data_IF_457903700607
#
_entry.id   IF_457903700607
#
_cell.length_a   1.000
_cell.length_b   1.000
_cell.length_c   1.000
_cell.angle_alpha   90.00
_cell.angle_beta   90.00
_cell.angle_gamma   90.00
#
_symmetry.space_group_name_H-M   'P 1'
#
loop_
_entity.id
_entity.type
_entity.pdbx_description
1 polymer ?
#
# COMPACT_ATOMS: atom_id res chain seq x y z
N UNK A 1 10.40 -26.12 19.89
CA UNK A 1 9.60 -25.46 18.59
C UNK A 1 10.09 -24.18 18.74
N UNK A 2 10.48 -23.82 17.11
CA UNK A 2 10.78 -22.86 16.48
C UNK A 2 9.72 -21.39 16.65
N UNK A 3 10.22 -20.45 16.71
CA UNK A 3 9.38 -19.07 16.59
C UNK A 3 9.24 -18.31 14.93
N UNK A 4 8.09 -18.03 14.80
CA UNK A 4 8.22 -17.13 13.36
C UNK A 4 8.84 -15.54 13.72
N UNK A 5 8.77 -14.91 12.43
CA UNK A 5 9.26 -13.49 12.58
C UNK A 5 8.30 -13.08 13.30
N UNK A 6 7.01 -13.00 13.09
CA UNK A 6 5.99 -12.04 14.16
C UNK A 6 5.71 -11.96 15.43
N UNK A 7 6.04 -14.02 15.60
CA UNK A 7 5.93 -14.50 17.19
C UNK A 7 6.90 -13.45 17.92
N UNK A 8 8.50 -13.72 16.86
CA UNK A 8 9.72 -12.80 17.84
C UNK A 8 9.18 -11.30 17.72
N UNK A 9 8.75 -10.65 17.35
CA UNK A 9 8.46 -9.13 17.45
C UNK A 9 7.60 -9.17 18.28
N UNK A 10 6.78 -9.96 18.26
CA UNK A 10 5.59 -9.82 19.36
C UNK A 10 6.40 -10.18 20.63
N UNK A 11 6.70 -10.68 20.84
CA UNK A 11 7.65 -11.59 22.58
C UNK A 11 8.27 -9.95 23.02
N UNK A 12 9.10 -9.44 22.12
CA UNK A 12 9.93 -8.45 22.32
C UNK A 12 9.60 -7.25 22.65
N UNK A 13 8.49 -6.80 22.53
CA UNK A 13 7.21 -6.07 22.34
C UNK A 13 6.37 -6.05 23.77
N UNK A 14 5.88 -7.24 24.35
CA UNK A 14 4.94 -7.63 25.36
C UNK A 14 5.30 -6.87 26.52
N UNK A 15 4.59 -5.85 26.83
CA UNK A 15 4.81 -5.48 27.80
C UNK A 15 3.92 -6.05 29.34
N UNK A 16 2.76 -6.81 29.08
CA UNK A 16 1.95 -7.96 30.05
C UNK A 16 1.25 -8.91 29.16
N UNK A 17 1.27 -10.32 29.31
CA UNK A 17 0.57 -10.75 28.94
C UNK A 17 -0.50 -10.99 29.14
N UNK A 18 -1.64 -11.72 28.47
CA UNK A 18 -3.16 -11.38 29.08
C UNK A 18 -3.24 -12.54 30.06
N UNK A 19 -4.23 -13.08 30.83
CA UNK A 19 -4.77 -13.55 31.61
C UNK A 19 -6.21 -14.16 31.25
N UNK A 20 -6.40 -15.01 31.38
CA UNK A 20 -7.81 -15.62 31.64
C UNK A 20 -8.80 -15.18 30.38
N UNK A 21 -7.70 -15.08 29.05
CA UNK A 21 -8.72 -14.73 27.40
C UNK A 21 -8.33 -13.12 27.48
N UNK A 22 -8.16 -12.40 28.64
CA UNK A 22 -7.61 -11.08 28.22
C UNK A 22 -6.94 -11.09 27.09
N UNK A 23 -7.03 -9.67 26.64
CA UNK A 23 -5.73 -9.39 25.50
C UNK A 23 -3.94 -9.13 26.32
N UNK A 24 -3.39 -9.42 25.32
CA UNK A 24 -1.50 -8.80 25.88
C UNK A 24 -1.43 -7.03 25.86
N UNK A 25 -0.78 -7.02 26.43
CA UNK A 25 -0.10 -5.38 26.18
C UNK A 25 0.89 -5.19 25.28
N UNK A 26 1.04 -4.81 24.33
CA UNK A 26 2.29 -4.80 23.69
C UNK A 26 2.89 -2.82 23.76
N UNK A 27 4.06 -3.17 23.82
CA UNK A 27 4.68 -1.77 23.39
C UNK A 27 4.76 -1.30 22.18
N UNK A 28 4.10 -0.22 21.31
CA UNK A 28 4.28 0.63 20.21
C UNK A 28 5.23 1.09 19.77
N UNK A 29 6.78 0.96 19.22
CA UNK A 29 7.73 2.22 18.50
C UNK A 29 7.40 3.17 17.92
N UNK A 30 6.78 3.05 16.94
CA UNK A 30 5.80 4.60 15.76
C UNK A 30 4.86 4.43 15.53
N UNK A 31 4.26 5.56 15.69
CA UNK A 31 2.73 5.79 15.64
C UNK A 31 2.88 7.21 14.60
N UNK A 32 2.32 6.48 13.17
CA UNK A 32 2.55 7.29 11.61
C UNK A 32 1.01 7.92 11.91
N UNK A 33 0.97 9.69 11.82
CA UNK A 33 -0.50 9.99 11.69
C UNK A 33 -0.58 11.15 10.52
N UNK A 34 -2.16 11.08 9.85
CA UNK A 34 -2.30 11.51 9.03
C UNK A 34 -3.42 12.95 9.27
N UNK A 35 -4.32 13.44 8.24
CA UNK A 35 -5.48 14.26 8.69
C UNK A 35 -6.30 13.78 9.29
N UNK A 36 -7.13 12.60 8.47
CA UNK A 36 -8.15 11.92 8.54
C UNK A 36 -8.52 11.36 9.78
N UNK A 37 -7.62 10.61 10.15
CA UNK A 37 -7.94 9.82 11.65
C UNK A 37 -7.31 10.12 12.79
N UNK A 38 -6.99 11.49 12.55
CA UNK A 38 -6.37 12.13 14.33
C UNK A 38 -6.75 13.14 14.75
N UNK A 39 -7.74 13.77 14.54
CA UNK A 39 -8.42 15.13 14.78
C UNK A 39 -9.21 14.29 16.33
N UNK A 40 -9.87 13.38 15.72
CA UNK A 40 -10.94 12.94 17.13
C UNK A 40 -10.17 11.98 18.44
N UNK A 41 -8.59 12.09 17.94
CA UNK A 41 -7.69 11.22 18.93
C UNK A 41 -7.32 12.48 19.80
N UNK A 42 -6.45 13.36 19.05
CA UNK A 42 -5.96 14.74 19.69
C UNK A 42 -7.17 15.27 20.84
N UNK A 43 -8.70 15.27 20.12
CA UNK A 43 -9.67 16.11 21.35
C UNK A 43 -9.98 15.23 22.17
N UNK A 44 -9.73 14.00 21.92
CA UNK A 44 -9.63 13.17 23.13
C UNK A 44 -8.96 13.09 24.38
N UNK A 45 -7.39 13.86 23.70
CA UNK A 45 -6.60 13.92 24.57
C UNK A 45 -6.80 15.02 25.17
N UNK A 46 -7.24 16.15 24.62
CA UNK A 46 -7.35 17.39 25.25
C UNK A 46 -8.49 17.30 26.30
N UNK A 47 -9.37 17.04 26.11
CA UNK A 47 -10.59 16.26 27.04
C UNK A 47 -10.50 15.60 28.10
N UNK A 48 -9.33 15.11 28.00
CA UNK A 48 -8.95 14.32 29.27
C UNK A 48 -7.77 14.56 30.02
N UNK A 49 -7.18 15.85 29.44
CA UNK A 49 -6.33 16.68 30.02
C UNK A 49 -5.10 15.79 30.39
N UNK A 50 -4.53 14.88 29.15
CA UNK A 50 -3.92 14.01 29.08
C UNK A 50 -2.62 14.88 28.22
N UNK A 51 -1.82 14.49 27.68
CA UNK A 51 -0.40 14.75 26.64
C UNK A 51 -0.08 13.45 25.90
N UNK A 52 0.75 13.33 24.75
CA UNK A 52 0.88 12.22 24.45
C UNK A 52 2.18 11.81 25.26
N UNK A 53 2.61 10.70 25.33
CA UNK A 53 3.41 9.79 26.10
C UNK A 53 4.90 10.18 26.00
N UNK A 54 5.02 9.89 24.28
CA UNK A 54 6.79 10.06 23.89
C UNK A 54 6.10 10.49 22.36
N UNK A 55 6.34 11.84 22.54
CA UNK A 55 6.13 12.55 20.99
C UNK A 55 6.81 12.84 20.35
N UNK A 56 8.13 12.26 20.72
CA UNK A 56 9.15 11.30 19.46
C UNK A 56 9.13 10.41 19.10
N UNK A 57 8.14 9.48 19.33
CA UNK A 57 7.66 8.40 18.43
C UNK A 57 6.47 8.47 17.56
N UNK A 58 5.81 9.75 17.66
CA UNK A 58 4.72 10.16 16.64
C UNK A 58 5.04 11.41 15.91
N UNK A 59 4.82 10.83 14.60
CA UNK A 59 5.27 11.43 13.25
C UNK A 59 3.94 11.65 12.03
N UNK A 60 3.68 12.85 12.08
CA UNK A 60 2.55 13.14 11.07
C UNK A 60 2.99 13.49 9.74
N UNK A 61 1.98 13.42 8.32
CA UNK A 61 1.96 13.89 7.40
C UNK A 61 0.73 14.39 6.90
N UNK A 62 0.54 15.17 5.93
CA UNK A 62 -0.80 15.47 5.08
C UNK A 62 -0.36 14.83 3.49
N UNK A 63 -1.70 14.20 3.50
CA UNK A 63 -1.60 12.72 2.31
C UNK A 63 -2.78 12.97 1.77
N UNK A 64 -4.09 12.54 2.67
CA UNK A 64 -5.00 12.09 1.72
C UNK A 64 -6.04 13.43 1.42
N UNK A 65 -5.75 14.44 1.63
CA UNK A 65 -6.91 15.61 1.36
C UNK A 65 -6.17 16.99 0.59
N UNK A 66 -4.65 16.20 0.44
CA UNK A 66 -4.08 17.16 -0.33
C UNK A 66 -4.77 17.41 -1.81
N UNK A 67 -4.20 18.63 -2.60
CA UNK A 67 -4.32 18.85 -3.56
C UNK A 67 -2.98 18.61 -4.28
N UNK A 68 -2.68 17.54 -5.48
CA UNK A 68 -1.99 16.78 -6.27
C UNK A 68 -1.42 18.51 -7.44
N UNK A 69 -1.87 19.71 -7.82
CA UNK A 69 -2.43 20.77 -8.31
C UNK A 69 -2.34 22.08 -7.61
N UNK A 70 -1.78 22.80 -7.88
CA UNK A 70 -1.88 24.40 -7.25
C UNK A 70 -1.58 24.58 -5.36
N UNK A 71 -1.17 23.69 -5.30
CA UNK A 71 -0.52 23.57 -3.93
C UNK A 71 -0.30 24.80 -3.15
N UNK A 72 0.16 26.07 -3.74
CA UNK A 72 0.05 26.88 -3.30
C UNK A 72 -0.84 28.09 -3.39
N UNK A 73 -2.21 27.52 -3.10
CA UNK A 73 -3.78 27.82 -2.81
C UNK A 73 -4.33 27.33 -2.29
N UNK A 74 -5.51 27.78 -1.83
CA UNK A 74 -6.43 27.24 -0.79
C UNK A 74 -6.53 26.22 -1.24
N UNK A 75 -6.75 25.23 -0.36
CA UNK A 75 -7.50 24.11 -1.08
C UNK A 75 -8.94 24.61 -0.85
N UNK A 76 -9.33 23.39 -2.50
CA UNK A 76 -11.00 24.44 -2.97
C UNK A 76 -12.05 23.79 -2.12
N UNK A 77 -11.61 22.84 -1.30
CA UNK A 77 -12.78 21.51 -0.69
C UNK A 77 -12.97 21.96 0.75
N UNK A 78 -13.86 22.89 1.53
CA UNK A 78 -13.62 23.35 2.29
C UNK A 78 -13.47 22.15 4.02
N UNK A 79 -13.97 21.09 3.64
CA UNK A 79 -13.65 20.02 4.47
C UNK A 79 -12.17 19.62 4.90
N UNK A 80 -12.20 19.12 3.49
CA UNK A 80 -10.39 18.90 3.09
C UNK A 80 -9.62 19.84 3.77
N UNK A 81 -9.50 21.40 3.27
CA UNK A 81 -9.48 22.50 4.23
C UNK A 81 -8.96 22.24 5.75
N UNK A 82 -10.34 22.21 6.39
CA UNK A 82 -10.55 21.88 7.51
C UNK A 82 -9.83 21.15 8.49
N UNK A 83 -9.62 19.48 7.50
CA UNK A 83 -9.03 18.67 8.65
C UNK A 83 -7.41 18.69 8.07
N UNK A 84 -6.80 19.41 7.21
CA UNK A 84 -5.80 19.96 6.95
C UNK A 84 -5.16 20.93 7.94
N UNK A 85 -5.80 21.82 8.01
CA UNK A 85 -5.72 23.14 9.21
C UNK A 85 -5.70 22.73 10.52
N UNK A 86 -6.40 21.41 11.20
CA UNK A 86 -6.90 20.84 12.30
C UNK A 86 -6.01 19.93 12.94
N UNK A 87 -5.33 19.02 11.47
CA UNK A 87 -3.79 18.60 12.11
C UNK A 87 -2.77 19.09 12.13
N UNK A 88 -2.61 20.40 11.77
CA UNK A 88 -1.37 21.08 11.82
C UNK A 88 -1.60 22.14 13.28
N UNK A 89 -2.89 22.47 13.62
CA UNK A 89 -3.01 23.30 14.86
C UNK A 89 -3.08 22.18 15.76
N UNK A 90 -3.19 20.82 16.19
CA UNK A 90 -3.01 19.73 16.77
C UNK A 90 -1.69 19.57 17.00
N UNK A 91 -0.75 19.40 16.28
CA UNK A 91 0.41 18.85 15.93
C UNK A 91 1.36 19.67 16.74
N UNK A 92 1.11 21.59 16.45
CA UNK A 92 1.38 22.99 16.97
C UNK A 92 1.62 22.56 18.53
N UNK A 93 0.30 22.18 19.08
CA UNK A 93 -0.04 22.27 20.39
C UNK A 93 0.16 21.04 21.01
N UNK A 94 0.54 19.75 20.79
CA UNK A 94 0.88 18.72 20.86
C UNK A 94 2.40 18.34 21.30
N UNK A 95 3.11 18.95 20.12
CA UNK A 95 4.78 19.01 20.00
C UNK A 95 4.58 17.68 18.89
N UNK A 96 4.15 17.48 18.66
CA UNK A 96 3.83 16.44 17.25
C UNK A 96 5.03 16.77 16.28
N UNK A 97 5.82 15.99 15.50
CA UNK A 97 6.35 16.89 14.47
C UNK A 97 5.59 16.79 13.17
N UNK A 98 5.43 17.98 12.14
CA UNK A 98 4.61 17.24 10.81
C UNK A 98 5.31 17.78 9.84
N UNK A 99 5.26 16.86 8.87
CA UNK A 99 5.57 17.22 7.21
C UNK A 99 4.17 17.83 6.47
N UNK A 100 3.99 19.12 5.97
CA UNK A 100 2.61 19.68 5.91
C UNK A 100 3.14 19.55 4.38
N UNK A 101 2.03 20.08 3.85
CA UNK A 101 1.83 19.97 2.25
C UNK A 101 2.76 21.02 1.59
N UNK A 102 3.85 20.85 0.56
CA UNK A 102 5.19 21.61 0.48
C UNK A 102 6.36 21.25 0.88
N UNK A 103 6.16 20.10 2.14
CA UNK A 103 7.34 19.92 2.79
C UNK A 103 8.25 19.08 1.75
N UNK A 104 9.67 18.93 2.03
CA UNK A 104 10.33 17.88 0.80
C UNK A 104 10.12 16.56 1.02
N UNK A 105 9.61 16.41 2.79
CA UNK A 105 9.80 15.26 3.37
C UNK A 105 8.13 14.63 3.23
N UNK A 106 7.49 15.62 2.99
CA UNK A 106 6.17 15.22 2.86
C UNK A 106 5.39 14.10 1.88
N UNK A 107 4.52 13.31 2.16
CA UNK A 107 4.22 12.39 1.02
C UNK A 107 2.83 11.76 1.56
N UNK A 108 2.82 10.17 0.97
CA UNK A 108 1.84 9.15 1.86
C UNK A 108 2.51 8.63 2.92
N UNK A 109 1.43 8.53 4.19
CA UNK A 109 2.11 8.35 4.99
C UNK A 109 2.92 7.33 4.94
N UNK A 110 3.01 5.67 4.27
CA UNK A 110 3.19 4.52 4.33
C UNK A 110 4.76 4.84 3.02
N UNK A 111 4.39 5.52 2.33
CA UNK A 111 5.85 6.02 1.33
C UNK A 111 6.81 6.79 2.32
N UNK A 112 6.76 7.87 3.00
CA UNK A 112 7.44 9.27 3.27
C UNK A 112 8.56 8.42 4.65
N UNK A 113 7.84 7.29 5.63
CA UNK A 113 8.43 6.89 6.56
C UNK A 113 9.47 5.87 6.19
N UNK A 114 9.58 5.19 5.32
CA UNK A 114 10.62 4.53 4.69
C UNK A 114 10.96 4.86 4.07
N UNK A 115 11.07 5.59 3.33
CA UNK A 115 12.33 6.47 3.01
C UNK A 115 12.91 7.26 3.67
N UNK A 116 12.69 7.76 4.56
CA UNK A 116 13.13 8.95 5.64
C UNK A 116 13.90 7.37 6.95
N UNK A 117 13.66 6.21 6.75
CA UNK A 117 14.28 5.63 7.22
C UNK A 117 13.87 5.46 8.93
N UNK A 118 12.62 5.75 8.56
CA UNK A 118 11.63 5.57 10.34
C UNK A 118 11.45 4.30 10.96
N UNK A 119 11.37 3.66 9.38
CA UNK A 119 10.55 2.52 9.50
C UNK A 119 11.97 1.61 9.77
N UNK A 120 11.98 0.93 10.72
CA UNK A 120 13.07 -0.22 10.70
C UNK A 120 12.94 -1.65 11.07
N UNK A 121 13.71 -2.60 10.83
CA UNK A 121 13.05 -3.88 11.57
C UNK A 121 13.50 -4.25 12.61
N UNK A 122 11.85 -4.88 13.17
CA UNK A 122 12.06 -5.65 14.81
C UNK A 122 11.12 -4.69 15.09
N UNK A 123 10.26 -3.77 14.62
CA UNK A 123 9.49 -2.30 15.36
C UNK A 123 8.21 -2.77 14.92
N UNK A 124 7.49 -2.32 16.50
CA UNK A 124 5.68 -2.07 15.93
C UNK A 124 5.55 -0.68 15.33
N UNK A 125 4.82 -0.78 14.40
CA UNK A 125 4.41 0.20 14.22
C UNK A 125 2.85 0.56 13.83
N UNK A 126 2.37 1.39 13.99
CA UNK A 126 0.72 1.59 13.92
C UNK A 126 0.52 2.89 13.08
N UNK A 127 -1.04 3.19 12.42
CA UNK A 127 -1.34 4.27 11.86
C UNK A 127 -2.72 4.01 12.02
N UNK A 128 -3.29 5.38 11.47
CA UNK A 128 -5.28 4.97 11.18
C UNK A 128 -5.40 5.01 10.24
N UNK A 129 -4.34 4.47 9.34
CA UNK A 129 -4.67 3.81 7.95
C UNK A 129 -4.39 2.39 7.85
N UNK A 130 -5.73 1.29 7.08
CA UNK A 130 -5.59 -0.10 6.65
C UNK A 130 -3.90 -0.05 6.37
N UNK A 131 -3.41 0.50 5.37
CA UNK A 131 -2.29 0.05 4.52
C UNK A 131 -0.97 0.46 5.27
N UNK A 132 -0.83 0.57 6.52
CA UNK A 132 -0.02 0.31 7.51
C UNK A 132 0.90 -1.07 7.40
N UNK A 133 0.38 -2.21 7.28
CA UNK A 133 1.17 -3.27 6.83
C UNK A 133 2.29 -2.93 5.56
N UNK A 134 2.16 -2.29 4.72
CA UNK A 134 3.58 -1.84 3.99
C UNK A 134 4.85 -1.92 4.83
N UNK A 135 5.00 -1.30 5.94
CA UNK A 135 6.31 -1.46 6.90
C UNK A 135 6.62 -2.95 7.12
N UNK A 136 5.61 -3.95 7.43
CA UNK A 136 5.74 -5.01 6.81
C UNK A 136 7.35 -5.75 6.11
N UNK A 137 7.45 -4.96 4.37
CA UNK A 137 8.33 -5.15 4.16
C UNK A 137 9.64 -5.66 4.90
N UNK A 138 9.94 -3.97 5.56
CA UNK A 138 11.44 -4.27 6.31
C UNK A 138 11.14 -5.27 7.77
N UNK A 139 10.31 -6.20 7.58
CA UNK A 139 10.65 -7.41 9.16
C UNK A 139 9.36 -6.14 10.46
N UNK A 140 8.89 -5.36 10.33
CA UNK A 140 8.27 -4.86 11.05
C UNK A 140 6.91 -5.14 11.33
N UNK A 141 6.23 -5.25 12.30
CA UNK A 141 4.99 -5.84 12.75
C UNK A 141 3.86 -4.67 12.60
N UNK A 142 3.73 -4.69 11.58
CA UNK A 142 3.06 -2.93 11.20
C UNK A 142 1.44 -3.55 10.87
N UNK A 143 0.31 -2.44 11.56
CA UNK A 143 -1.17 -2.44 11.29
C UNK A 143 -1.72 -1.18 11.39
N UNK A 144 -3.12 -1.67 10.59
CA UNK A 144 -3.93 -0.25 11.06
C UNK A 144 -4.76 -0.76 12.23
N UNK A 145 -4.47 0.80 13.23
CA UNK A 145 -5.61 0.86 14.04
C UNK A 145 -6.72 1.83 14.04
N UNK A 146 -7.85 1.89 14.67
CA UNK A 146 -8.67 2.78 14.79
C UNK A 146 -8.88 4.10 15.76
N UNK A 147 -9.50 4.83 15.25
CA UNK A 147 -9.29 6.53 16.12
C UNK A 147 -9.12 6.37 17.59
N UNK A 148 -9.75 5.21 18.28
CA UNK A 148 -9.92 5.29 19.88
C UNK A 148 -8.57 4.57 20.07
N UNK A 149 -7.96 3.64 19.17
CA UNK A 149 -6.61 2.97 19.25
C UNK A 149 -5.53 4.21 19.29
N UNK A 150 -5.60 5.35 18.20
CA UNK A 150 -5.37 6.04 17.93
C UNK A 150 -4.58 7.16 19.27
N UNK A 151 -5.85 7.64 19.85
CA UNK A 151 -5.51 8.26 21.23
C UNK A 151 -4.94 7.53 21.91
N UNK A 152 -5.03 5.93 22.25
CA UNK A 152 -5.04 4.77 23.34
C UNK A 152 -3.46 4.85 22.79
N UNK A 153 -2.96 4.87 21.79
CA UNK A 153 -1.08 4.88 21.75
C UNK A 153 -0.42 5.92 22.21
N UNK A 154 -1.20 7.34 21.74
CA UNK A 154 -0.57 8.67 21.81
C UNK A 154 -0.31 8.92 23.59
N UNK A 155 -1.59 8.24 24.50
CA UNK A 155 -1.39 8.56 25.76
C UNK A 155 -0.67 7.60 25.96
N UNK A 156 -0.44 6.44 25.70
CA UNK A 156 0.47 5.22 26.04
C UNK A 156 1.28 4.55 26.26
N UNK A 157 1.66 4.97 24.36
CA UNK A 157 2.17 3.94 23.75
C UNK A 157 2.43 2.58 23.97
N UNK A 158 1.12 2.56 24.12
CA UNK A 158 0.63 0.39 24.51
C UNK A 158 -0.58 0.22 23.88
N UNK A 159 -0.98 -0.81 22.87
CA UNK A 159 -2.05 -1.52 22.77
C UNK A 159 -2.19 -2.59 23.38
N UNK A 160 -3.51 -2.88 23.66
CA UNK A 160 -3.90 -3.89 23.84
C UNK A 160 -4.30 -4.55 22.77
N UNK A 161 -3.95 -5.68 22.40
CA UNK A 161 -3.96 -7.00 21.50
C UNK A 161 -4.41 -8.59 21.62
N UNK A 162 -5.24 -9.15 20.99
CA UNK A 162 -5.24 -10.80 20.96
C UNK A 162 -4.30 -10.97 20.06
N UNK A 163 -3.55 -12.06 20.50
CA UNK A 163 -2.74 -12.79 19.50
C UNK A 163 -2.95 -12.95 18.63
N UNK A 164 -2.62 -12.86 16.86
CA UNK A 164 -2.88 -13.54 15.96
C UNK A 164 -2.40 -14.66 15.34
N UNK A 165 -3.01 -15.52 14.44
CA UNK A 165 -2.46 -16.62 13.83
C UNK A 165 -1.47 -16.39 12.90
N UNK A 166 -0.74 -17.12 12.60
CA UNK A 166 0.46 -17.22 11.36
C UNK A 166 -0.50 -17.64 10.39
N UNK A 167 0.34 -16.94 9.10
CA UNK A 167 0.68 -17.35 8.08
C UNK A 167 1.66 -17.22 6.92
N UNK A 168 2.01 -18.87 6.21
CA UNK A 168 3.37 -18.33 5.45
C UNK A 168 2.46 -18.68 4.05
N UNK A 169 2.93 -17.48 2.77
CA UNK A 169 2.42 -17.63 1.48
C UNK A 169 4.30 -17.51 0.94
N UNK A 170 4.58 -18.89 0.54
CA UNK A 170 5.58 -19.41 -0.21
C UNK A 170 5.46 -19.19 -1.63
N UNK A 171 6.40 -17.87 -2.05
CA UNK A 171 6.10 -17.78 -3.64
C UNK A 171 7.72 -18.33 -4.37
N UNK A 172 7.67 -19.34 -4.32
CA UNK A 172 9.10 -20.03 -4.86
C UNK A 172 9.21 -19.88 -6.65
N UNK A 173 10.55 -20.22 -7.53
CA UNK A 173 10.48 -20.10 -8.64
C UNK A 173 10.89 -18.47 -9.28
N UNK A 174 11.67 -18.74 -10.39
CA UNK A 174 11.65 -17.44 -10.90
C UNK A 174 10.59 -16.89 -11.38
N UNK A 175 10.25 -15.69 -10.84
CA UNK A 175 9.43 -14.54 -11.57
C UNK A 175 9.65 -14.25 -13.25
N UNK A 176 8.98 -14.32 -14.34
CA UNK A 176 8.86 -14.18 -15.20
C UNK A 176 9.07 -12.82 -15.46
N UNK A 177 9.91 -12.45 -16.56
CA UNK A 177 10.10 -11.04 -16.66
C UNK A 177 9.01 -10.14 -17.44
N UNK A 178 7.81 -9.96 -17.53
CA UNK A 178 6.35 -9.29 -17.61
C UNK A 178 5.72 -9.82 -16.36
N UNK A 179 6.10 -10.13 -15.85
CA UNK A 179 5.19 -10.29 -14.26
C UNK A 179 6.14 -9.34 -13.10
N UNK A 180 5.24 -8.93 -12.01
CA UNK A 180 5.65 -7.67 -11.36
C UNK A 180 5.25 -8.37 -10.07
N UNK A 181 5.67 -7.41 -8.66
CA UNK A 181 5.54 -7.91 -7.19
C UNK A 181 3.69 -7.57 -7.14
N UNK A 182 3.45 -6.79 -7.92
CA UNK A 182 1.67 -6.08 -8.27
C UNK A 182 0.84 -7.42 -8.41
N UNK A 183 1.56 -8.34 -9.50
CA UNK A 183 0.97 -8.79 -10.30
C UNK A 183 1.32 -10.48 -9.17
N UNK A 184 2.21 -10.33 -8.47
CA UNK A 184 2.02 -11.55 -7.48
C UNK A 184 0.78 -11.42 -6.41
N UNK A 185 1.24 -10.22 -5.80
CA UNK A 185 -0.07 -10.26 -4.40
C UNK A 185 -1.81 -9.60 -5.03
N UNK A 186 -2.09 -9.81 -6.38
CA UNK A 186 -3.92 -9.95 -6.94
C UNK A 186 -3.63 -11.16 -7.17
N UNK A 187 -2.37 -12.49 -7.64
CA UNK A 187 -2.82 -13.80 -7.65
C UNK A 187 -2.87 -14.29 -6.54
N UNK A 188 -2.20 -13.81 -5.35
CA UNK A 188 -2.31 -14.57 -4.02
C UNK A 188 -4.16 -14.04 -3.38
N UNK A 189 -4.34 -12.83 -3.56
CA UNK A 189 -5.77 -12.10 -3.06
C UNK A 189 -6.99 -13.13 -3.53
N UNK A 190 -6.45 -13.33 -5.31
CA UNK A 190 -7.55 -14.47 -6.23
C UNK A 190 -7.50 -15.25 -5.77
N UNK A 191 -6.48 -15.86 -5.30
CA UNK A 191 -6.40 -17.43 -4.69
C UNK A 191 -6.60 -17.93 -3.50
N UNK A 192 -6.84 -16.93 -2.48
CA UNK A 192 -7.42 -17.15 -1.09
C UNK A 192 -8.39 -16.38 -0.88
N UNK A 193 -8.72 -15.29 -1.40
CA UNK A 193 -9.87 -14.55 -1.47
C UNK A 193 -9.35 -13.55 -0.46
N UNK A 194 -10.82 -12.25 -0.74
CA UNK A 194 -10.66 -11.12 0.23
C UNK A 194 -10.51 -11.51 2.06
N UNK A 195 -11.32 -12.70 2.32
CA UNK A 195 -10.97 -12.89 3.67
C UNK A 195 -10.17 -13.50 3.97
N UNK A 196 -9.27 -14.49 3.04
CA UNK A 196 -8.79 -15.72 3.18
C UNK A 196 -7.25 -15.68 4.37
N UNK A 197 -7.20 -14.51 4.96
CA UNK A 197 -5.71 -13.65 5.73
C UNK A 197 -6.50 -13.40 7.18
N UNK A 198 -7.73 -13.59 7.37
CA UNK A 198 -8.74 -12.91 8.26
C UNK A 198 -8.31 -13.33 9.62
N UNK A 199 -7.63 -12.35 10.50
CA UNK A 199 -7.22 -12.88 11.93
C UNK A 199 -5.73 -13.20 11.60
N UNK A 200 -5.04 -13.46 10.95
CA UNK A 200 -3.43 -14.21 10.29
C UNK A 200 -2.50 -12.37 10.56
N UNK A 201 -1.43 -12.89 10.77
CA UNK A 201 0.00 -12.21 10.18
C UNK A 201 0.18 -12.73 8.76
N UNK A 202 0.42 -12.62 7.84
CA UNK A 202 0.94 -13.32 6.92
C UNK A 202 2.39 -13.20 6.85
N UNK A 203 3.51 -13.79 6.63
CA UNK A 203 4.80 -13.93 5.83
C UNK A 203 4.74 -13.94 4.75
N UNK A 204 5.15 -13.47 4.07
CA UNK A 204 5.99 -13.49 2.33
C UNK A 204 7.13 -14.25 2.42
N UNK A 205 7.24 -14.96 2.01
CA UNK A 205 8.80 -16.42 1.55
C UNK A 205 8.57 -16.62 0.57
N UNK A 206 9.69 -17.27 -0.35
CA UNK A 206 10.25 -18.25 -1.15
C UNK A 206 10.90 -17.06 -1.69
N UNK A 207 11.78 -17.31 -2.71
CA UNK A 207 12.88 -17.20 -3.88
C UNK A 207 12.67 -15.96 -4.33
N UNK A 208 10.97 -16.07 -5.31
CA UNK A 208 10.67 -14.80 -5.65
C UNK A 208 10.19 -13.76 -4.63
N UNK A 209 9.74 -13.71 -3.08
CA UNK A 209 10.31 -12.20 -2.64
C UNK A 209 11.40 -12.26 -2.19
N UNK A 210 12.51 -12.97 -2.08
CA UNK A 210 13.82 -12.95 -1.67
C UNK A 210 14.61 -11.47 -2.83
N UNK A 211 13.92 -11.99 -4.09
CA UNK A 211 14.78 -11.28 -5.23
C UNK A 211 14.39 -10.05 -5.54
N UNK A 212 12.56 -9.37 -4.51
CA UNK A 212 11.96 -8.68 -5.20
C UNK A 212 12.94 -7.41 -4.34
N UNK A 213 13.01 -6.00 -4.91
CA UNK A 213 13.17 -4.60 -4.52
C UNK A 213 12.56 -4.13 -3.44
N UNK A 214 12.98 -3.10 -2.15
CA UNK A 214 12.14 -3.11 -1.37
C UNK A 214 10.97 -2.06 -2.14
N UNK A 215 10.65 -1.38 -2.75
CA UNK A 215 9.78 -0.49 -3.34
C UNK A 215 8.66 -1.88 -3.63
N UNK A 216 9.08 -3.19 -4.36
CA UNK A 216 8.42 -3.85 -4.42
C UNK A 216 7.77 -4.98 -3.40
N UNK A 217 8.41 -4.99 -2.26
CA UNK A 217 8.49 -5.93 -1.07
C UNK A 217 6.99 -5.18 -0.31
N UNK A 218 7.44 -3.49 -0.51
CA UNK A 218 6.01 -2.88 -0.05
C UNK A 218 4.94 -3.29 -0.61
N UNK A 219 4.81 -3.30 -1.89
CA UNK A 219 3.99 -3.84 -2.70
C UNK A 219 2.75 -4.37 -2.31
N UNK A 220 3.95 -5.42 -1.79
CA UNK A 220 3.69 -6.94 -1.59
C UNK A 220 2.74 -6.91 -0.13
N UNK A 221 3.61 -6.24 1.06
CA UNK A 221 2.78 -6.25 1.91
C UNK A 221 1.68 -5.11 2.27
N UNK A 222 1.89 -4.15 1.58
CA UNK A 222 0.56 -2.87 1.32
C UNK A 222 -0.51 -4.00 1.05
N UNK A 223 -0.82 -4.12 0.12
CA UNK A 223 -2.08 -5.27 -0.10
C UNK A 223 -2.63 -6.47 0.70
N UNK A 224 -1.64 -6.81 2.00
CA UNK A 224 -2.14 -7.85 2.69
C UNK A 224 -3.48 -7.54 3.40
N UNK A 225 -4.06 -6.53 3.67
CA UNK A 225 -5.16 -5.89 4.28
C UNK A 225 -6.13 -6.75 3.00
N UNK A 226 -5.93 -6.53 1.93
CA UNK A 226 -6.94 -6.92 0.55
C UNK A 226 -7.35 -8.10 0.93
N UNK A 227 -6.32 -9.03 1.35
CA UNK A 227 -6.40 -10.37 1.88
C UNK A 227 -7.29 -10.67 2.82
N UNK A 228 -7.63 -9.71 3.81
CA UNK A 228 -8.16 -9.90 4.81
C UNK A 228 -7.25 -9.64 6.25
N UNK A 229 -5.88 -9.41 6.04
CA UNK A 229 -4.85 -9.91 6.84
C UNK A 229 -4.88 -9.00 7.67
N UNK A 230 -4.41 -8.48 9.23
CA UNK A 230 -4.39 -7.84 10.34
C UNK A 230 -3.23 -7.19 9.91
N UNK A 231 -1.13 -8.05 9.18
CA UNK A 231 -0.75 -7.48 9.09
C UNK A 231 0.69 -8.17 7.69
N UNK A 232 1.16 -7.86 7.46
CA UNK A 232 2.28 -8.86 5.73
C UNK A 232 3.26 -8.51 5.73
N UNK A 233 4.62 -9.28 6.07
CA UNK A 233 5.83 -8.87 6.54
C UNK A 233 6.74 -9.82 5.80
N UNK A 234 7.64 -9.64 5.50
CA UNK A 234 9.02 -10.10 4.97
C UNK A 234 10.15 -10.46 5.83
N UNK A 235 10.64 -11.19 5.78
CA UNK A 235 12.03 -11.04 6.96
C UNK A 235 13.07 -9.94 6.40
N UNK A 236 13.87 -9.60 7.41
CA UNK A 236 14.90 -8.03 6.63
C UNK A 236 16.15 -9.19 5.97
N UNK A 237 16.74 -8.43 5.44
CA UNK A 237 17.73 -9.51 4.26
C UNK A 237 18.58 -8.15 4.28
N UNK A 238 19.65 -8.51 3.46
CA UNK A 238 20.96 -7.52 2.95
C UNK A 238 19.99 -6.44 2.06
N UNK A 239 19.13 -6.69 1.18
CA UNK A 239 18.13 -5.71 0.58
C UNK A 239 17.74 -4.63 1.53
N UNK A 240 16.90 -5.49 2.51
CA UNK A 240 16.53 -4.37 3.24
C UNK A 240 17.33 -3.00 4.03
N UNK A 241 18.68 -3.91 4.13
CA UNK A 241 19.84 -2.97 5.03
C UNK A 241 20.91 -2.42 4.15
N UNK A 242 20.67 -2.51 2.71
CA UNK A 242 21.35 -1.08 1.72
C UNK A 242 20.04 -0.41 1.13
N UNK A 243 19.26 -0.76 1.40
CA UNK A 243 17.91 0.17 1.74
C UNK A 243 17.43 1.63 2.80
N UNK A 244 18.07 0.95 3.94
CA UNK A 244 18.21 1.73 4.96
C UNK A 244 19.38 2.57 5.29
N UNK A 245 20.81 1.96 4.90
CA UNK A 245 21.79 2.44 5.03
C UNK A 245 22.04 4.18 4.46
N UNK A 246 22.43 4.91 5.23
CA UNK A 246 22.69 6.66 5.25
C UNK A 246 20.97 7.38 5.02
N UNK A 247 20.03 6.71 5.08
CA UNK A 247 18.91 7.02 5.21
C UNK A 247 18.70 8.37 6.34
N UNK A 248 17.98 9.37 6.67
CA UNK A 248 17.98 10.31 7.99
C UNK A 248 18.30 10.08 9.16
N UNK A 249 16.86 8.92 9.39
CA UNK A 249 16.51 8.13 10.80
C UNK A 249 17.06 6.99 10.75
N UNK A 250 17.87 6.38 9.74
CA UNK A 250 18.31 5.12 10.04
C UNK A 250 19.71 5.21 11.10
N UNK A 251 20.19 4.26 11.78
CA UNK A 251 20.90 4.11 12.90
C UNK A 251 22.62 4.30 11.79
N UNK A 252 23.72 5.03 12.55
CA UNK A 252 24.70 5.32 11.81
C UNK A 252 26.03 4.92 12.74
N UNK A 253 27.01 4.31 12.12
CA UNK A 253 28.29 4.15 12.80
C UNK A 253 28.15 2.35 13.72
N UNK A 254 28.43 2.97 15.33
CA UNK A 254 28.65 1.63 15.50
C UNK A 254 26.89 1.45 15.94
N UNK A 255 25.91 2.40 15.87
CA UNK A 255 24.26 1.50 16.49
C UNK A 255 23.93 1.07 14.93
N UNK A 256 24.75 1.51 13.72
CA UNK A 256 24.23 0.72 12.81
C UNK A 256 24.51 -0.93 12.69
N UNK A 257 26.23 -0.84 13.08
CA UNK A 257 26.56 -2.43 13.11
C UNK A 257 25.72 -3.35 14.19
N UNK A 258 25.13 -2.48 15.40
CA UNK A 258 24.34 -3.23 16.38
C UNK A 258 23.13 -3.67 15.82
N UNK A 259 22.47 -2.46 14.89
CA UNK A 259 21.29 -2.97 14.41
C UNK A 259 21.13 -4.03 13.28
N UNK A 260 22.21 -3.87 12.72
CA UNK A 260 22.65 -5.10 12.00
C UNK A 260 22.86 -6.46 12.34
N UNK A 261 23.07 -6.26 13.69
CA UNK A 261 23.29 -7.49 13.81
C UNK A 261 21.78 -8.33 14.77
N UNK A 262 21.61 -7.55 15.27
CA UNK A 262 20.06 -7.63 15.93
C UNK A 262 18.97 -8.11 14.66
N UNK A 263 19.02 -7.04 13.49
CA UNK A 263 17.83 -7.14 12.58
C UNK A 263 18.18 -8.62 11.52
N UNK A 264 19.12 -9.19 11.82
CA UNK A 264 19.60 -10.65 11.06
C UNK A 264 19.51 -11.69 12.24
N UNK A 265 18.82 -11.12 13.25
CA UNK A 265 18.17 -12.81 13.89
C UNK A 265 16.93 -12.62 13.81
N UNK A 266 15.86 -11.48 12.96
CA UNK A 266 14.50 -11.40 12.68
C UNK A 266 13.99 -12.18 11.25
N UNK A 267 14.04 -13.66 11.69
CA UNK A 267 13.82 -14.85 10.53
C UNK A 267 13.24 -15.69 11.53
N UNK A 268 12.45 -16.13 10.84
CA UNK A 268 11.42 -17.23 11.12
C UNK A 268 12.51 -18.46 11.20
N UNK A 269 12.20 -18.92 12.54
CA UNK A 269 13.59 -20.69 12.52
C UNK A 269 12.49 -21.39 11.85
N UNK A 270 13.97 -22.47 11.67
CA UNK A 270 13.71 -23.54 10.15
C UNK A 270 13.00 -24.54 10.73
N UNK A 271 12.14 -24.46 12.18
CA UNK A 271 11.02 -25.62 12.45
C UNK A 271 10.38 -24.78 13.47
N UNK A 272 9.86 -23.43 12.75
CA UNK A 272 8.54 -23.26 13.14
C UNK A 272 7.75 -23.72 12.25
N UNK A 273 6.07 -23.25 13.17
CA UNK A 273 5.13 -23.92 12.34
C UNK A 273 4.49 -22.85 12.08
N UNK A 274 3.34 -23.02 11.16
CA UNK A 274 2.49 -21.66 10.45
C UNK A 274 1.20 -21.99 10.75
N UNK A 275 0.20 -21.40 11.15
CA UNK A 275 -0.78 -22.09 11.46
C UNK A 275 -2.15 -22.53 10.17
N UNK A 276 -1.65 -22.09 8.28
CA UNK A 276 -1.75 -22.16 7.68
C UNK A 276 -0.55 -21.55 6.51
N UNK A 277 -0.59 -22.56 5.39
CA UNK A 277 0.34 -22.45 4.92
C UNK A 277 -0.70 -22.54 3.30
N UNK A 278 0.55 -21.35 2.63
CA UNK A 278 -0.31 -20.86 0.79
C UNK A 278 1.08 -21.20 0.35
N UNK A 279 1.44 -22.12 -1.04
CA UNK A 279 2.09 -21.57 -2.29
C UNK A 279 2.06 -21.66 -3.21
N UNK A 280 2.63 -20.50 -4.02
CA UNK A 280 2.34 -20.08 -5.02
C UNK A 280 3.56 -20.14 -5.96
N UNK A 281 3.19 -20.83 -7.30
CA UNK A 281 4.28 -20.95 -8.44
C UNK A 281 4.69 -19.96 -9.25
N UNK A 282 5.76 -19.28 -8.60
CA UNK A 282 6.32 -17.99 -9.55
C UNK A 282 5.89 -18.01 -10.95
N UNK A 283 6.62 -19.04 -11.57
CA UNK A 283 7.09 -19.37 -12.64
C UNK A 283 5.69 -18.97 -13.62
N UNK A 284 4.61 -19.74 -13.11
CA UNK A 284 2.74 -19.27 -13.56
C UNK A 284 2.64 -18.11 -13.40
N UNK A 285 2.85 -17.10 -12.95
CA UNK A 285 2.41 -15.91 -12.59
C UNK A 285 2.62 -15.24 -13.99
N UNK A 286 1.63 -14.01 -14.60
CA UNK A 286 2.03 -13.15 -15.40
C UNK A 286 1.31 -12.02 -14.96
N UNK A 287 1.42 -11.12 -15.92
CA UNK A 287 0.37 -9.93 -15.93
C UNK A 287 -1.32 -10.03 -15.34
N UNK A 288 -1.34 -9.46 -13.98
CA UNK A 288 -2.47 -9.42 -13.68
C UNK A 288 -3.69 -8.75 -13.35
N UNK A 289 -4.82 -8.47 -13.81
CA UNK A 289 -5.75 -7.54 -13.02
C UNK A 289 -7.25 -7.63 -12.84
N UNK A 290 -7.72 -6.69 -11.71
CA UNK A 290 -8.64 -6.97 -10.92
C UNK A 290 -9.94 -7.10 -12.85
N UNK A 291 -10.92 -7.69 -12.39
CA UNK A 291 -12.02 -7.39 -14.02
C UNK A 291 -13.11 -6.94 -12.83
N UNK A 292 -13.21 -7.02 -11.83
CA UNK A 292 -14.60 -6.88 -10.85
C UNK A 292 -14.53 -5.30 -9.71
N UNK A 293 -15.43 -5.66 -8.77
CA UNK A 293 -15.48 -4.60 -8.16
C UNK A 293 -14.75 -4.79 -6.54
N UNK A 294 -13.74 -6.39 -5.94
CA UNK A 294 -12.82 -6.00 -5.20
C UNK A 294 -11.42 -6.47 -6.28
N UNK A 295 -10.68 -6.70 -5.29
CA UNK A 295 -8.90 -7.16 -5.24
C UNK A 295 -9.19 -8.56 -5.28
N UNK A 296 -10.47 -9.60 -5.32
CA UNK A 296 -10.38 -11.33 -4.77
C UNK A 296 -10.99 -11.36 -6.26
N UNK A 297 -11.05 -10.43 -7.28
CA UNK A 297 -11.98 -10.64 -8.50
C UNK A 297 -10.58 -10.59 -9.75
N UNK A 298 -9.60 -11.07 -9.39
CA UNK A 298 -8.41 -10.70 -10.10
C UNK A 298 -7.93 -11.70 -11.41
N UNK A 299 -7.35 -11.93 -12.50
CA UNK A 299 -7.31 -12.59 -13.30
C UNK A 299 -6.21 -12.77 -14.36
N UNK A 300 -5.13 -13.24 -14.36
CA UNK A 300 -4.47 -12.99 -15.48
C UNK A 300 -4.97 -12.13 -17.09
N UNK A 301 -4.29 -11.28 -17.43
CA UNK A 301 -4.98 -10.24 -18.54
C UNK A 301 -5.59 -11.12 -19.81
N UNK A 302 -5.08 -11.94 -20.09
CA UNK A 302 -5.08 -13.62 -21.36
C UNK A 302 -6.18 -14.14 -20.70
N UNK A 303 -7.03 -14.32 -19.56
CA UNK A 303 -8.00 -14.53 -19.20
C UNK A 303 -9.18 -13.82 -19.98
N UNK A 304 -10.63 -14.00 -19.67
CA UNK A 304 -11.99 -13.22 -20.09
C UNK A 304 -12.38 -13.56 -19.10
N UNK A 305 -13.51 -12.52 -18.96
CA UNK A 305 -14.61 -12.63 -18.31
C UNK A 305 -15.05 -13.73 -17.57
N UNK A 306 -15.41 -13.69 -16.52
CA UNK A 306 -16.39 -15.08 -16.00
C UNK A 306 -17.34 -15.07 -16.35
N UNK A 307 -18.05 -16.43 -16.82
CA UNK A 307 -19.23 -16.51 -17.19
C UNK A 307 -19.88 -16.77 -15.85
N UNK A 308 -21.03 -16.63 -15.68
CA UNK A 308 -21.52 -16.86 -14.09
C UNK A 308 -21.88 -18.23 -13.99
N UNK A 309 -23.06 -18.12 -15.29
CA UNK A 309 -23.51 -19.77 -15.32
C UNK A 309 -22.29 -20.87 -15.36
N UNK A 310 -21.22 -20.66 -15.27
CA UNK A 310 -20.16 -21.55 -15.11
C UNK A 310 -19.94 -21.29 -13.66
N UNK A 311 -20.00 -20.87 -12.65
CA UNK A 311 -19.72 -20.54 -11.26
C UNK A 311 -20.63 -21.49 -10.31
N UNK A 312 -19.97 -22.96 -9.85
CA UNK A 312 -20.92 -23.61 -8.80
C UNK A 312 -21.67 -23.12 -7.77
N UNK A 313 -20.57 -22.24 -7.36
CA UNK A 313 -21.24 -21.40 -5.92
C UNK A 313 -22.01 -20.26 -6.17
N UNK A 314 -23.06 -20.59 -5.67
CA UNK A 314 -24.18 -19.35 -5.47
C UNK A 314 -23.90 -18.43 -5.39
N UNK A 315 -23.04 -18.13 -4.29
CA UNK A 315 -22.59 -17.00 -3.79
C UNK A 315 -21.90 -16.60 -4.61
N UNK A 316 -20.43 -16.94 -4.61
CA UNK A 316 -19.51 -16.49 -6.01
C UNK A 316 -20.08 -15.77 -7.31
N UNK A 317 -21.18 -16.98 -7.82
CA UNK A 317 -21.94 -16.56 -9.11
C UNK A 317 -22.74 -14.96 -9.18
N UNK A 318 -23.60 -14.97 -7.87
CA UNK A 318 -24.62 -13.76 -7.86
C UNK A 318 -23.19 -12.44 -7.33
N UNK A 319 -21.99 -12.73 -7.33
CA UNK A 319 -21.37 -11.94 -6.71
C UNK A 319 -20.72 -11.40 -8.13
N UNK A 320 -20.53 -12.56 -9.17
CA UNK A 320 -20.01 -12.16 -10.12
C UNK A 320 -21.11 -11.45 -11.40
N UNK A 321 -22.11 -11.80 -10.98
CA UNK A 321 -23.05 -10.88 -11.60
C UNK A 321 -23.37 -9.30 -11.63
N UNK A 322 -23.72 -9.51 -10.24
CA UNK A 322 -23.37 -7.52 -9.51
C UNK A 322 -22.15 -7.36 -10.12
N UNK A 323 -20.90 -7.92 -9.98
CA UNK A 323 -19.45 -7.10 -10.35
C UNK A 323 -19.53 -6.88 -12.47
N UNK A 324 -20.26 -7.82 -12.53
CA UNK A 324 -20.47 -7.40 -13.96
C UNK A 324 -20.90 -6.70 -14.72
N UNK A 325 -22.34 -6.71 -13.99
CA UNK A 325 -23.62 -5.65 -14.19
C UNK A 325 -22.69 -3.81 -13.94
N UNK A 326 -22.01 -3.94 -12.83
CA UNK A 326 -21.88 -2.71 -12.37
C UNK A 326 -20.67 -1.93 -12.99
N UNK A 327 -19.56 -3.39 -13.45
CA UNK A 327 -18.31 -3.29 -14.26
C UNK A 327 -18.90 -2.64 -15.99
N UNK A 328 -20.03 -2.91 -16.38
CA UNK A 328 -21.10 -2.61 -17.72
C UNK A 328 -19.95 -3.97 -18.84
N UNK A 329 -19.26 -5.00 -17.94
CA UNK A 329 -18.97 -5.77 -19.15
C UNK A 329 -19.75 -6.99 -19.44
N UNK A 330 -18.99 -7.54 -20.12
CA UNK A 330 -19.96 -9.03 -20.73
C UNK A 330 -19.72 -10.12 -20.31
N UNK A 331 -19.92 -10.97 -19.77
CA UNK A 331 -19.28 -12.41 -19.84
C UNK A 331 -18.42 -13.13 -20.85
N UNK A 332 -17.66 -13.62 -20.61
CA UNK A 332 -17.06 -14.89 -22.09
C UNK A 332 -16.05 -13.45 -22.55
N UNK A 333 -16.20 -12.19 -22.37
CA UNK A 333 -15.08 -10.74 -23.01
C UNK A 333 -13.91 -10.85 -22.34
N UNK A 334 -12.62 -11.03 -23.94
CA UNK A 334 -11.66 -11.14 -23.47
C UNK A 334 -10.70 -9.95 -22.36
N UNK A 335 -10.75 -10.06 -21.96
CA UNK A 335 -9.82 -9.08 -20.70
C UNK A 335 -8.99 -7.73 -21.37
N UNK A 336 -7.92 -8.36 -22.52
CA UNK A 336 -7.51 -7.51 -23.33
C UNK A 336 -8.48 -6.34 -24.42
N UNK A 337 -9.76 -7.01 -24.71
CA UNK A 337 -10.84 -5.83 -25.38
C UNK A 337 -11.80 -4.88 -24.24
N UNK A 338 -10.91 -4.74 -22.90
CA UNK A 338 -11.76 -3.62 -22.12
C UNK A 338 -11.15 -2.57 -22.16
N UNK A 339 -11.93 -1.15 -23.32
CA UNK A 339 -11.58 -0.06 -23.11
C UNK A 339 -11.28 0.48 -21.94
N UNK A 340 -10.46 1.81 -21.64
CA UNK A 340 -10.09 2.07 -20.38
C UNK A 340 -10.13 3.76 -21.06
N UNK A 341 -10.54 4.66 -19.97
CA UNK A 341 -10.74 5.84 -20.69
C UNK A 341 -9.95 7.16 -19.80
N UNK A 342 -8.95 6.73 -18.44
CA UNK A 342 -8.44 6.90 -17.38
C UNK A 342 -7.30 6.32 -17.32
N UNK A 343 -6.04 6.67 -16.98
CA UNK A 343 -5.35 5.68 -16.23
C UNK A 343 -4.27 6.62 -15.05
N UNK A 344 -4.20 5.69 -14.06
CA UNK A 344 -3.87 6.14 -13.10
C UNK A 344 -2.26 5.25 -12.03
N UNK A 345 -1.03 6.17 -11.79
CA UNK A 345 0.27 5.44 -11.86
C UNK A 345 0.46 6.47 -10.44
N UNK A 346 0.53 5.47 -9.50
CA UNK A 346 0.37 6.26 -8.31
C UNK A 346 0.12 5.47 -6.91
N UNK A 347 -0.57 6.43 -5.65
CA UNK A 347 -0.62 5.27 -4.05
C UNK A 347 0.68 5.14 -3.32
N UNK A 348 -0.28 4.74 -2.24
CA UNK A 348 1.15 4.20 -1.87
C UNK A 348 1.49 2.48 -2.07
N UNK A 349 0.89 2.03 -3.21
CA UNK A 349 1.41 0.79 -3.45
C UNK A 349 2.48 1.00 -4.61
N UNK A 350 2.16 1.69 -5.42
CA UNK A 350 2.89 1.74 -7.08
C UNK A 350 2.97 3.43 -7.22
N UNK A 351 3.79 4.03 -6.09
CA UNK A 351 4.20 5.50 -6.82
C UNK A 351 5.32 5.71 -5.86
N UNK A 352 6.84 4.95 -6.20
CA UNK A 352 7.85 5.04 -5.71
C UNK A 352 8.92 5.15 -7.26
N UNK A 353 9.99 5.21 -6.50
CA UNK A 353 10.72 5.33 -7.69
C UNK A 353 10.91 4.40 -8.55
N UNK A 354 11.21 3.50 -8.50
CA UNK A 354 11.03 1.85 -9.14
C UNK A 354 9.67 1.76 -10.14
N UNK A 355 8.34 1.67 -9.19
CA UNK A 355 7.03 2.01 -9.80
C UNK A 355 7.22 2.92 -11.04
N UNK A 356 7.92 4.57 -10.80
CA UNK A 356 7.82 5.65 -11.69
C UNK A 356 9.09 5.04 -13.11
N UNK A 357 10.27 4.67 -12.17
CA UNK A 357 11.07 4.19 -13.58
C UNK A 357 10.64 3.17 -14.43
N UNK A 358 9.59 2.47 -13.87
CA UNK A 358 9.38 1.12 -15.05
C UNK A 358 8.40 1.45 -15.56
N UNK A 359 7.03 2.31 -15.42
CA UNK A 359 6.12 3.13 -16.65
C UNK A 359 7.26 3.94 -17.27
N UNK A 360 7.94 4.94 -16.96
CA UNK A 360 8.50 5.75 -17.84
C UNK A 360 9.42 5.43 -19.05
N UNK A 361 9.91 3.86 -18.64
CA UNK A 361 10.47 3.66 -19.47
C UNK A 361 9.56 2.69 -20.72
N UNK A 362 8.41 1.86 -20.71
CA UNK A 362 7.28 1.87 -21.26
C UNK A 362 7.06 2.85 -22.13
N UNK A 363 6.68 4.18 -21.62
CA UNK A 363 5.89 4.83 -21.98
C UNK A 363 6.82 5.96 -23.03
N UNK A 364 8.64 5.90 -22.54
CA UNK A 364 9.39 6.41 -23.77
C UNK A 364 9.21 6.29 -25.20
N UNK A 365 9.07 7.65 -25.59
CA UNK A 365 8.78 7.61 -27.04
C UNK A 365 7.34 6.92 -28.05
N UNK A 366 6.66 7.25 -26.73
CA UNK A 366 4.90 6.39 -27.16
C UNK A 366 4.04 7.93 -26.87
N UNK A 367 2.69 7.40 -27.42
CA UNK A 367 1.81 8.75 -26.94
C UNK A 367 0.67 8.37 -26.46
N UNK A 368 0.27 8.74 -25.92
CA UNK A 368 -1.60 7.84 -25.01
C UNK A 368 -2.71 8.02 -26.18
N UNK A 369 -3.22 6.61 -26.36
CA UNK A 369 -4.29 5.94 -27.06
C UNK A 369 -4.94 7.36 -27.03
N UNK A 370 -6.39 7.30 -27.97
CA UNK A 370 -7.31 8.44 -28.38
C UNK A 370 -7.86 8.44 -27.28
N UNK A 371 -8.17 7.41 -27.07
CA UNK A 371 -9.56 7.13 -26.32
C UNK A 371 -9.18 7.90 -24.88
N UNK A 372 -7.90 7.70 -24.39
CA UNK A 372 -7.72 7.92 -23.24
C UNK A 372 -8.17 9.15 -22.61
N UNK A 373 -8.65 9.91 -21.57
CA UNK A 373 -8.84 11.11 -21.85
C UNK A 373 -7.65 11.71 -20.88
N UNK A 374 -7.39 11.15 -19.26
CA UNK A 374 -6.53 11.53 -18.80
C UNK A 374 -5.15 10.39 -18.26
N UNK A 375 -4.10 10.59 -18.19
CA UNK A 375 -3.18 10.11 -17.26
C UNK A 375 -2.25 10.07 -16.38
N UNK A 376 -2.58 9.92 -15.36
CA UNK A 376 -1.98 10.63 -13.69
C UNK A 376 -1.04 10.01 -13.80
N UNK A 377 -0.17 10.57 -13.45
CA UNK A 377 1.03 9.71 -12.95
C UNK A 377 1.67 10.85 -11.62
N UNK A 378 1.29 10.39 -9.93
CA UNK A 378 1.22 11.18 -8.82
C UNK A 378 2.52 10.44 -8.23
N UNK A 379 3.78 11.01 -7.93
CA UNK A 379 4.48 10.23 -6.73
C UNK A 379 4.32 9.88 -5.43
N UNK A 380 4.78 8.98 -4.93
CA UNK A 380 4.28 8.78 -3.57
C UNK A 380 4.65 9.69 -2.78
N UNK A 381 6.00 10.64 -2.80
CA UNK A 381 6.05 11.54 -1.63
C UNK A 381 7.26 12.78 -2.58
N UNK A 382 7.18 13.81 -1.91
CA UNK A 382 8.06 14.92 -2.08
C UNK A 382 9.70 14.60 -2.81
N UNK A 383 10.24 13.18 -2.40
CA UNK A 383 11.22 13.18 -2.14
C UNK A 383 11.52 12.60 -3.24
N UNK A 384 10.20 11.15 -3.45
CA UNK A 384 10.44 10.28 -4.96
C UNK A 384 9.85 11.32 -6.29
N UNK A 385 9.67 12.48 -5.89
CA UNK A 385 9.01 13.71 -7.16
C UNK A 385 10.28 14.19 -7.36
N UNK A 386 11.51 14.70 -6.10
CA UNK A 386 12.67 15.48 -6.97
C UNK A 386 13.23 14.40 -7.44
N UNK A 387 13.46 13.30 -6.88
CA UNK A 387 14.58 12.11 -7.69
C UNK A 387 13.98 12.23 -9.17
N UNK A 388 12.87 11.48 -9.28
CA UNK A 388 12.19 11.51 -10.48
C UNK A 388 12.38 12.76 -11.14
N UNK A 389 12.16 13.42 -11.24
CA UNK A 389 12.49 15.20 -12.06
C UNK A 389 13.98 14.92 -12.30
N UNK A 390 14.88 14.75 -11.04
CA UNK A 390 16.57 14.79 -11.28
C UNK A 390 16.98 13.89 -12.56
N UNK A 391 15.66 12.77 -12.60
CA UNK A 391 16.69 11.18 -13.02
C UNK A 391 15.90 11.96 -14.52
N UNK A 392 14.95 12.94 -14.93
CA UNK A 392 14.38 13.25 -15.79
C UNK A 392 12.81 12.36 -16.04
N UNK A 393 12.30 11.82 -15.26
CA UNK A 393 11.10 11.02 -15.92
C UNK A 393 9.87 11.73 -15.92
N UNK A 394 10.25 12.86 -15.04
CA UNK A 394 8.90 13.82 -15.55
C UNK A 394 8.60 14.55 -17.24
N UNK A 395 9.76 14.78 -17.33
CA UNK A 395 9.54 15.03 -18.94
C UNK A 395 9.37 13.75 -19.80
N UNK A 396 10.11 12.53 -19.69
CA UNK A 396 9.11 11.67 -20.41
C UNK A 396 7.61 11.34 -20.13
N UNK A 397 7.41 11.36 -19.38
CA UNK A 397 5.64 11.24 -18.63
C UNK A 397 4.73 12.76 -19.67
N UNK A 398 5.64 13.76 -19.91
CA UNK A 398 4.93 15.15 -19.91
C UNK A 398 4.83 14.67 -21.65
N UNK A 399 6.17 14.53 -21.95
CA UNK A 399 6.31 14.28 -23.90
C UNK A 399 5.29 12.97 -23.87
N UNK A 400 4.94 12.17 -23.10
CA UNK A 400 3.85 11.23 -23.17
C UNK A 400 2.37 11.71 -23.62
N UNK A 401 1.88 13.19 -22.39
CA UNK A 401 0.86 13.22 -22.51
C UNK A 401 0.44 13.10 -21.25
N UNK A 402 1.06 12.53 -20.12
CA UNK A 402 0.41 12.19 -18.69
C UNK A 402 0.83 13.62 -18.00
N UNK A 403 -0.35 13.90 -17.24
CA UNK A 403 -0.32 15.21 -16.24
C UNK A 403 0.87 14.37 -14.57
N UNK A 404 1.87 14.69 -14.81
CA UNK A 404 2.80 14.94 -13.94
C UNK A 404 2.25 15.70 -13.01
N UNK A 405 2.13 15.06 -11.35
CA UNK A 405 1.53 15.73 -10.05
C UNK A 405 2.41 15.99 -9.08
N UNK A 406 2.05 16.92 -7.94
CA UNK A 406 2.57 17.08 -7.02
C UNK A 406 2.33 15.72 -5.93
N UNK A 407 3.24 14.93 -5.13
CA UNK A 407 2.85 14.10 -4.09
C UNK A 407 1.32 13.82 -3.44
N UNK A 408 0.80 13.02 -3.22
CA UNK A 408 -0.55 12.40 -2.33
C UNK A 408 -1.59 11.90 -2.62
N UNK A 409 -2.53 11.12 -2.27
CA UNK A 409 -3.16 10.00 -2.47
C UNK A 409 -4.22 10.24 -3.60
N UNK A 410 -3.96 11.53 -4.31
CA UNK A 410 -4.93 10.86 -5.23
C UNK A 410 -5.98 10.49 -5.94
N UNK A 411 -6.27 10.17 -6.99
CA UNK A 411 -7.53 8.97 -6.96
C UNK A 411 -7.14 7.41 -6.21
N UNK A 412 -6.33 7.54 -5.54
CA UNK A 412 -6.57 5.91 -4.57
C UNK A 412 -7.78 6.00 -3.72
N UNK A 413 -7.97 7.52 -3.37
CA UNK A 413 -9.25 7.72 -2.31
C UNK A 413 -9.97 8.60 -2.85
N UNK A 414 -10.69 8.92 -3.54
CA UNK A 414 -11.38 9.98 -4.03
C UNK A 414 -11.88 11.13 -2.84
N UNK A 415 -11.08 11.30 -1.99
CA UNK A 415 -11.52 12.63 -1.11
C UNK A 415 -10.82 13.73 -1.53
N UNK A 416 -9.98 13.58 -2.47
CA UNK A 416 -9.60 15.00 -3.01
C UNK A 416 -10.01 15.57 -4.75
N UNK A 417 -9.81 16.55 -5.43
CA UNK A 417 -9.98 17.00 -6.73
C UNK A 417 -9.94 15.85 -8.13
N UNK A 418 -9.14 14.79 -7.70
CA UNK A 418 -8.60 13.85 -8.36
C UNK A 418 -9.91 12.85 -8.43
N UNK A 419 -10.69 13.38 -9.26
CA UNK A 419 -12.16 12.17 -9.58
C UNK A 419 -12.30 11.30 -10.57
N UNK A 420 -12.93 10.37 -11.13
CA UNK A 420 -13.38 10.22 -11.54
C UNK A 420 -15.28 10.70 -11.90
N UNK A 421 -15.30 10.86 -13.51
CA UNK A 421 -16.90 10.91 -13.25
C UNK A 421 -17.73 9.53 -13.56
N UNK A 422 -19.29 9.52 -13.60
CA UNK A 422 -19.80 8.35 -13.10
C UNK A 422 -19.64 7.42 -14.65
N UNK A 423 -19.83 6.41 -14.87
CA UNK A 423 -19.15 5.33 -15.87
C UNK A 423 -17.86 5.22 -16.19
N UNK A 424 -16.66 6.23 -15.63
CA UNK A 424 -15.81 6.68 -16.32
C UNK A 424 -15.07 5.34 -16.09
N UNK A 425 -14.03 4.81 -16.67
CA UNK A 425 -13.02 3.43 -16.72
C UNK A 425 -11.53 3.74 -16.67
N UNK A 426 -11.23 3.30 -15.16
CA UNK A 426 -9.46 3.42 -14.82
C UNK A 426 -9.29 2.30 -14.76
N UNK A 427 -7.96 2.33 -15.15
CA UNK A 427 -7.05 1.01 -14.62
C UNK A 427 -6.08 2.36 -13.62
N UNK A 428 -6.04 1.35 -12.76
CA UNK A 428 -5.09 2.24 -11.72
C UNK A 428 -3.99 1.39 -10.84
N UNK A 429 -2.91 1.76 -10.23
CA UNK A 429 -2.14 1.19 -9.46
C UNK A 429 -2.52 1.19 -8.10
N UNK A 430 -3.09 1.98 -7.96
CA UNK A 430 -3.80 1.46 -6.44
C UNK A 430 -4.20 0.23 -5.53
N UNK A 431 -4.72 0.12 -4.86
CA UNK A 431 -4.92 -0.94 -3.72
C UNK A 431 -5.77 -1.51 -3.72
N UNK A 432 -7.40 -0.40 -4.10
CA UNK A 432 -8.73 -0.85 -3.88
C UNK A 432 -9.60 -0.62 -4.78
N UNK A 433 -10.63 -1.58 -5.49
CA UNK A 433 -11.55 -0.84 -6.72
C UNK A 433 -13.14 -1.24 -6.17
N UNK A 434 -13.40 -1.19 -5.21
CA UNK A 434 -14.61 -1.40 -4.85
C UNK A 434 -15.30 -0.10 -5.26
N UNK A 435 -16.93 -0.49 -5.55
CA UNK A 435 -17.66 0.63 -6.41
C UNK A 435 -17.78 1.79 -5.53
N UNK A 436 -17.23 3.35 -6.57
CA UNK A 436 -17.31 4.49 -6.46
C UNK A 436 -15.85 4.59 -5.73
N UNK A 437 -15.01 3.57 -5.39
CA UNK A 437 -13.74 3.92 -5.17
C UNK A 437 -12.94 5.54 -5.44
N UNK A 438 -12.78 5.89 -6.65
CA UNK A 438 -12.26 6.89 -7.70
C UNK A 438 -13.08 7.61 -7.71
N UNK A 439 -14.33 7.61 -7.67
CA UNK A 439 -15.43 8.76 -7.42
C UNK A 439 -16.57 7.96 -7.85
N UNK A 440 -18.06 8.59 -7.47
CA UNK A 440 -19.33 7.91 -7.24
C UNK A 440 -19.68 7.24 -8.92
N UNK A 441 -19.74 6.30 -8.74
CA UNK A 441 -20.26 5.30 -10.21
C UNK A 441 -19.50 5.61 -10.95
N UNK A 442 -18.06 5.34 -11.04
CA UNK A 442 -16.77 5.03 -11.47
C UNK A 442 -16.47 3.41 -11.02
N UNK A 443 -15.19 3.32 -12.36
CA UNK A 443 -15.13 1.78 -13.04
C UNK A 443 -13.62 1.56 -12.72
N UNK A 444 -13.06 0.88 -11.73
CA UNK A 444 -11.64 0.76 -11.84
C UNK A 444 -10.78 -0.68 -11.77
N UNK A 445 -9.94 -0.99 -12.53
CA UNK A 445 -8.94 -2.09 -12.67
C UNK A 445 -8.27 -1.66 -12.24
N UNK A 446 -7.88 -2.63 -11.18
CA UNK A 446 -6.19 -2.84 -10.49
C UNK A 446 -5.16 -3.47 -11.67
N UNK A 447 -4.21 -2.91 -11.57
CA UNK A 447 -2.99 -3.64 -12.06
C UNK A 447 -1.75 -2.98 -12.02
N UNK A 448 -0.54 -4.00 -12.49
CA UNK A 448 0.75 -3.37 -12.33
C UNK A 448 1.16 -1.38 -13.13
N UNK A 449 2.34 -0.91 -12.77
CA UNK A 449 2.66 -0.43 -13.31
C UNK A 449 2.93 0.02 -14.74
N UNK A 450 3.64 -1.50 -15.45
CA UNK A 450 3.93 -1.76 -16.39
C UNK A 450 2.43 -1.98 -17.37
N UNK A 451 1.48 -2.74 -16.62
CA UNK A 451 -0.04 -3.26 -17.38
C UNK A 451 -0.46 -1.72 -17.41
N UNK A 452 -0.67 -0.67 -16.28
CA UNK A 452 -0.90 0.75 -16.69
C UNK A 452 -0.64 1.21 -17.65
N UNK A 453 1.09 1.66 -17.81
CA UNK A 453 1.77 2.13 -19.02
C UNK A 453 1.25 1.88 -20.19
N UNK A 454 1.39 -0.01 -20.44
CA UNK A 454 1.32 -0.46 -21.75
C UNK A 454 -0.69 0.00 -21.94
N UNK A 455 -1.43 -0.26 -20.91
CA UNK A 455 -2.99 0.13 -21.53
C UNK A 455 -3.25 1.76 -22.29
N UNK A 456 -1.92 2.51 -21.06
CA UNK A 456 -2.14 4.02 -21.71
C UNK A 456 -1.65 4.33 -23.38
N UNK A 457 -1.03 3.31 -23.42
CA UNK A 457 -0.05 3.61 -25.44
C UNK A 457 -1.45 2.57 -26.19
N UNK A 458 -2.19 1.75 -25.61
CA UNK A 458 -3.13 0.93 -26.49
C UNK A 458 -4.52 1.12 -26.27
N UNK A 459 -5.20 1.85 -25.21
CA UNK A 459 -6.26 2.78 -24.93
C UNK A 459 -6.79 1.16 -24.47
N UNK A 460 -6.89 -0.11 -24.48
CA UNK A 460 -7.72 -0.72 -23.87
C UNK A 460 -6.81 -1.86 -22.94
N UNK A 461 -6.63 -2.86 -21.71
CA UNK A 461 -5.75 -3.43 -21.13
C UNK A 461 -4.61 -4.54 -21.65
N UNK A 462 -3.45 -3.86 -21.68
CA UNK A 462 -2.41 -4.40 -22.11
C UNK A 462 -1.13 -4.63 -21.12
N UNK A 463 -0.40 -5.66 -21.47
CA UNK A 463 0.69 -5.69 -21.05
C UNK A 463 2.13 -5.18 -22.01
N UNK A 464 3.02 -5.25 -21.55
CA UNK A 464 4.39 -4.73 -22.77
C UNK A 464 4.65 -5.61 -23.87
N UNK A 465 4.36 -6.90 -23.49
CA UNK A 465 4.24 -7.82 -24.80
C UNK A 465 3.16 -7.59 -25.49
N UNK A 466 2.57 -6.68 -25.76
CA UNK A 466 1.57 -6.00 -26.43
C UNK A 466 1.29 -5.02 -27.20
N UNK A 467 2.97 -4.42 -27.26
CA UNK A 467 3.22 -2.94 -27.62
C UNK A 467 4.08 -3.57 -29.05
#
# INVERSE_FOLDING_TARGET
MGTTLAEKVWADHLVRKGSDGAPDLLHIDLMLMHEVTSPQAFEGLRLAGRKPRHVDQLIATEDHNTPTVDIDRPNPDETSALQLTTLEKNCKEFGVRLHPLGDADQGIVHAFAPILGLTQPGMTIVCGDSHTSTHGAFGALAFGIGTSEVEHVMATQTLSLKPFKTMAVNVNGKLPADATAKDIILAIIAKIGTGGGQGYVIEYRGEAIRNLTMDERMTVCNMSIEAGARAGMIAPDETTFEYLKGRPHAPEGELWDQAVAYWKTLKTDDDAVFDKVVDIDATKLGPYVTWGTNPGQGLPITASVPEPDKIADATKRAAAERAITYMGLKPGMPIKDIAVDTVFIGSCTNGRIDDLRQAAAIMKGHHKAENIHRVLVVPASSRVRLQAEKEGLDKVFKDFGAEWRNAGCSMCLGMNPDKLVPNERSISTSNRNFEGRQGKGSRTHLASPAVAAATAIRGTISSPADL
#
